data_IF_525895913745
#
_entry.id   IF_525895913745
#
_cell.length_a   1.000
_cell.length_b   1.000
_cell.length_c   1.000
_cell.angle_alpha   90.00
_cell.angle_beta   90.00
_cell.angle_gamma   90.00
#
_symmetry.space_group_name_H-M   'P 1'
#
loop_
_entity.id
_entity.type
_entity.pdbx_description
1 polymer ?
#
# COMPACT_ATOMS: atom_id res chain seq x y z
N UNK A 1 16.09 24.78 -49.02
CA UNK A 1 16.09 24.74 -47.14
C UNK A 1 15.29 25.52 -46.75
N UNK A 2 14.37 24.77 -45.85
CA UNK A 2 12.90 24.62 -45.00
C UNK A 2 13.26 23.62 -44.17
N UNK A 3 13.59 23.35 -42.79
CA UNK A 3 14.05 22.97 -41.81
C UNK A 3 13.20 23.46 -41.22
N UNK A 4 11.57 22.71 -41.08
CA UNK A 4 10.69 22.93 -39.90
C UNK A 4 11.11 23.37 -38.49
N UNK A 5 11.35 24.13 -37.33
CA UNK A 5 11.67 24.52 -36.36
C UNK A 5 10.29 23.48 -35.93
N UNK A 6 11.40 22.64 -34.95
CA UNK A 6 10.30 21.53 -34.46
C UNK A 6 9.41 21.80 -33.33
N UNK A 7 7.94 21.51 -33.41
CA UNK A 7 7.45 21.75 -32.60
C UNK A 7 7.70 20.58 -31.38
N UNK A 8 7.77 20.53 -30.15
CA UNK A 8 8.05 20.18 -29.21
C UNK A 8 6.59 19.44 -28.75
N UNK A 9 6.17 18.41 -30.05
CA UNK A 9 5.21 17.34 -29.56
C UNK A 9 5.00 16.87 -28.17
N UNK A 10 4.82 16.80 -27.16
CA UNK A 10 4.35 16.08 -26.06
C UNK A 10 4.68 14.72 -26.21
N UNK A 11 5.44 13.77 -26.25
CA UNK A 11 5.54 12.34 -26.71
C UNK A 11 4.43 11.21 -26.23
N UNK A 12 4.38 10.15 -26.15
CA UNK A 12 3.38 8.97 -25.12
C UNK A 12 5.12 8.63 -24.78
N UNK A 13 5.13 8.69 -22.99
CA UNK A 13 5.99 7.98 -22.08
C UNK A 13 6.38 6.91 -22.48
N UNK A 14 5.53 6.15 -22.91
CA UNK A 14 5.97 4.80 -23.88
C UNK A 14 6.76 4.57 -25.01
N UNK A 15 6.09 5.63 -25.67
CA UNK A 15 6.62 6.00 -26.94
C UNK A 15 8.87 6.22 -26.82
N UNK A 16 8.55 7.27 -25.91
CA UNK A 16 9.67 8.09 -25.22
C UNK A 16 10.60 6.31 -24.89
N UNK A 17 10.37 5.70 -24.24
CA UNK A 17 10.88 4.46 -23.74
C UNK A 17 10.89 3.31 -25.05
N UNK A 18 10.03 3.54 -25.96
CA UNK A 18 10.31 2.78 -26.88
C UNK A 18 10.04 0.95 -26.28
N UNK A 19 8.92 1.20 -25.28
CA UNK A 19 7.89 -0.02 -24.94
C UNK A 19 6.81 -0.01 -25.06
N UNK A 20 6.35 -1.49 -25.39
CA UNK A 20 4.61 -1.22 -25.30
C UNK A 20 3.63 -0.71 -24.26
N UNK A 21 2.76 -0.52 -24.37
CA UNK A 21 1.61 -0.23 -23.29
C UNK A 21 1.48 -0.94 -21.96
N UNK A 22 1.65 -2.22 -22.72
CA UNK A 22 1.22 -3.53 -21.69
C UNK A 22 2.44 -3.91 -21.07
N UNK A 23 3.51 -3.31 -21.29
CA UNK A 23 4.89 -3.31 -20.38
C UNK A 23 5.21 -3.55 -19.34
N UNK A 24 5.75 -4.76 -18.68
CA UNK A 24 5.96 -5.30 -17.24
C UNK A 24 6.59 -4.01 -16.75
N UNK A 25 7.17 -3.90 -14.93
CA UNK A 25 7.75 -3.03 -14.49
C UNK A 25 9.20 -3.35 -14.59
N UNK A 26 9.52 -4.28 -15.07
CA UNK A 26 11.27 -4.76 -15.66
C UNK A 26 11.19 -4.67 -17.19
N UNK A 27 10.28 -4.58 -17.73
CA UNK A 27 10.69 -4.16 -19.13
C UNK A 27 10.99 -2.79 -19.31
N UNK A 28 10.05 -1.99 -18.41
CA UNK A 28 10.16 -0.60 -18.42
C UNK A 28 11.92 0.21 -17.67
N UNK A 29 12.27 -0.52 -16.72
CA UNK A 29 13.91 -0.87 -16.17
C UNK A 29 14.56 -0.74 -16.91
N UNK A 30 14.50 -2.16 -17.58
CA UNK A 30 15.39 -2.73 -18.76
C UNK A 30 15.54 -1.47 -19.79
N UNK A 31 14.69 -0.95 -20.04
CA UNK A 31 14.29 -0.07 -21.47
C UNK A 31 15.03 1.44 -20.85
N UNK A 32 14.76 2.02 -19.57
CA UNK A 32 15.53 2.81 -19.08
C UNK A 32 16.93 2.91 -18.64
N UNK A 33 17.19 1.84 -18.75
CA UNK A 33 18.89 1.46 -18.49
C UNK A 33 19.83 1.09 -20.19
N UNK A 34 18.91 0.61 -20.75
CA UNK A 34 19.05 0.81 -22.36
C UNK A 34 19.07 2.32 -22.98
N UNK A 35 17.54 2.82 -22.97
CA UNK A 35 17.74 4.17 -23.30
C UNK A 35 18.68 5.45 -22.74
N UNK A 36 19.22 5.31 -21.35
CA UNK A 36 20.12 6.26 -20.55
C UNK A 36 21.46 5.93 -21.09
N UNK A 37 21.87 4.50 -21.35
CA UNK A 37 23.57 4.61 -22.05
C UNK A 37 23.14 4.89 -23.58
N UNK A 38 22.21 5.15 -24.14
CA UNK A 38 22.11 5.14 -25.69
C UNK A 38 22.38 6.72 -25.74
N UNK A 39 21.70 7.48 -24.82
CA UNK A 39 21.88 9.08 -24.81
C UNK A 39 22.76 9.75 -24.02
N UNK A 40 23.53 9.14 -23.16
CA UNK A 40 24.56 9.90 -22.05
C UNK A 40 25.31 10.69 -22.63
N UNK A 41 25.37 11.62 -22.22
CA UNK A 41 26.09 12.73 -22.39
C UNK A 41 27.40 12.90 -22.52
N UNK A 42 28.42 11.84 -21.73
CA UNK A 42 29.54 10.96 -22.11
C UNK A 42 29.75 10.28 -23.60
N UNK A 43 28.72 9.71 -23.66
CA UNK A 43 28.75 9.41 -25.31
C UNK A 43 28.50 9.95 -26.35
N UNK A 44 27.59 10.94 -26.00
CA UNK A 44 27.09 11.85 -27.55
C UNK A 44 27.82 13.63 -27.13
N UNK A 45 29.29 13.63 -26.67
CA UNK A 45 29.63 14.97 -26.47
C UNK A 45 29.77 15.78 -27.81
N UNK A 46 29.17 15.10 -29.29
CA UNK A 46 29.22 16.52 -30.13
C UNK A 46 27.60 16.94 -30.57
N UNK A 47 26.93 16.26 -29.64
CA UNK A 47 25.32 16.42 -29.76
C UNK A 47 24.91 16.81 -27.81
N UNK A 48 25.53 17.21 -27.56
CA UNK A 48 25.04 17.44 -25.85
C UNK A 48 24.05 17.63 -25.30
N UNK A 49 23.49 18.73 -26.10
CA UNK A 49 22.08 19.46 -26.15
C UNK A 49 21.45 18.53 -26.38
N UNK A 50 21.06 17.94 -27.43
CA UNK A 50 19.79 16.74 -27.55
C UNK A 50 20.29 15.68 -26.70
N UNK A 51 20.75 14.90 -26.91
CA UNK A 51 21.44 14.34 -25.93
C UNK A 51 20.77 14.48 -24.79
N UNK A 52 21.10 15.42 -23.88
CA UNK A 52 20.97 16.40 -22.84
C UNK A 52 19.43 16.27 -22.51
N UNK A 53 18.19 16.62 -23.79
CA UNK A 53 16.87 16.63 -23.29
C UNK A 53 16.20 15.40 -23.99
N UNK A 54 17.13 14.35 -24.72
CA UNK A 54 16.43 13.42 -24.56
C UNK A 54 17.00 12.54 -23.28
N UNK A 55 17.50 12.73 -22.68
CA UNK A 55 18.16 12.03 -21.17
C UNK A 55 16.85 12.59 -20.27
N UNK A 56 16.30 13.89 -20.29
CA UNK A 56 15.67 14.20 -18.96
C UNK A 56 14.30 13.67 -19.57
N UNK A 57 13.85 13.96 -20.78
CA UNK A 57 12.53 12.85 -21.27
C UNK A 57 12.47 11.55 -20.96
N UNK A 58 13.56 10.52 -21.15
CA UNK A 58 13.73 9.18 -20.80
C UNK A 58 13.00 9.37 -19.21
N UNK A 59 14.08 10.18 -18.25
CA UNK A 59 14.20 9.99 -17.19
C UNK A 59 12.99 10.44 -16.26
N UNK A 60 12.04 11.35 -16.94
CA UNK A 60 10.71 11.92 -16.92
C UNK A 60 9.63 10.54 -16.78
N UNK A 61 9.89 10.01 -18.45
CA UNK A 61 9.09 8.51 -18.62
C UNK A 61 9.09 7.15 -17.90
N UNK A 62 10.98 7.21 -17.45
CA UNK A 62 10.66 6.40 -16.10
C UNK A 62 10.00 6.22 -14.95
N UNK A 63 10.64 7.73 -13.93
CA UNK A 63 9.42 8.39 -13.05
C UNK A 63 8.55 7.65 -12.89
N UNK A 64 7.69 8.88 -13.97
CA UNK A 64 5.96 8.40 -13.96
C UNK A 64 5.64 6.75 -14.08
N UNK A 65 6.35 6.24 -15.00
CA UNK A 65 6.03 4.96 -15.60
C UNK A 65 6.71 3.61 -14.43
N UNK A 66 7.27 3.94 -13.51
CA UNK A 66 8.14 3.11 -12.92
C UNK A 66 6.94 2.78 -11.57
N UNK A 67 6.64 4.05 -11.15
CA UNK A 67 5.16 3.84 -9.94
C UNK A 67 3.77 3.57 -10.30
N UNK A 68 3.64 2.62 -10.01
CA UNK A 68 2.15 1.79 -10.41
C UNK A 68 0.57 3.16 -10.26
N UNK A 69 0.92 3.99 -8.93
CA UNK A 69 -0.11 4.98 -8.94
C UNK A 69 0.25 6.35 -9.42
N UNK A 70 1.53 6.78 -9.99
CA UNK A 70 1.89 7.64 -11.53
C UNK A 70 1.58 6.73 -12.62
N UNK A 71 1.87 5.88 -13.12
CA UNK A 71 1.34 4.81 -14.22
C UNK A 71 -0.24 5.13 -14.56
N UNK A 72 -0.86 4.47 -13.43
CA UNK A 72 -2.52 4.30 -13.48
C UNK A 72 -2.77 5.91 -13.76
N UNK A 73 -2.63 6.81 -13.38
CA UNK A 73 -3.21 8.10 -13.45
C UNK A 73 -2.28 8.93 -14.56
N UNK A 74 -1.19 8.51 -15.00
CA UNK A 74 -1.21 8.53 -16.68
C UNK A 74 -1.99 7.92 -17.42
N UNK A 75 -1.81 6.73 -17.99
CA UNK A 75 -3.12 5.97 -18.67
C UNK A 75 -4.17 6.73 -18.33
N UNK A 76 -4.87 6.92 -17.44
CA UNK A 76 -6.18 7.39 -17.29
C UNK A 76 -6.39 8.84 -17.60
N UNK A 77 -5.10 9.74 -17.75
CA UNK A 77 -5.30 11.12 -18.72
C UNK A 77 -4.38 11.28 -19.91
N UNK A 78 -3.97 10.20 -20.20
CA UNK A 78 -2.77 9.98 -21.45
C UNK A 78 -3.19 11.17 -22.74
N UNK A 79 -4.47 10.90 -23.12
CA UNK A 79 -5.42 11.89 -24.35
C UNK A 79 -5.51 12.65 -23.94
N UNK A 80 -5.65 13.35 -22.77
CA UNK A 80 -5.96 15.17 -22.34
C UNK A 80 -4.50 15.50 -22.42
N UNK A 81 -3.31 14.59 -22.00
CA UNK A 81 -2.53 15.03 -21.99
C UNK A 81 -1.29 15.45 -23.57
N UNK A 82 -1.81 14.50 -23.93
CA UNK A 82 -0.95 14.36 -25.84
C UNK A 82 -2.43 15.58 -26.28
N UNK A 83 -3.61 15.89 -25.96
CA UNK A 83 -4.55 17.04 -26.83
C UNK A 83 -4.18 18.03 -26.70
N UNK A 84 -3.20 18.26 -25.06
CA UNK A 84 -3.37 19.51 -24.85
C UNK A 84 -1.81 20.28 -24.72
N UNK A 85 -0.87 19.00 -25.31
CA UNK A 85 0.39 19.56 -25.36
C UNK A 85 0.38 20.74 -26.52
N UNK A 86 -0.93 20.78 -27.40
CA UNK A 86 -1.11 21.73 -28.49
C UNK A 86 -1.41 23.47 -27.84
N UNK A 87 -1.62 23.60 -27.00
CA UNK A 87 -2.41 24.84 -26.57
C UNK A 87 -1.39 25.62 -25.81
N UNK A 88 -0.32 25.81 -25.27
CA UNK A 88 0.84 26.64 -24.33
C UNK A 88 1.37 26.81 -25.13
N UNK A 89 1.88 27.24 -26.06
CA UNK A 89 2.85 28.39 -27.34
C UNK A 89 2.52 29.29 -28.22
N UNK A 90 0.67 29.71 -28.36
CA UNK A 90 0.73 30.76 -29.14
C UNK A 90 -0.49 31.62 -28.48
N UNK A 91 -0.97 32.49 -27.99
CA UNK A 91 -2.21 33.28 -28.09
C UNK A 91 -2.40 33.40 -29.50
N UNK A 92 -3.45 32.46 -29.69
CA UNK A 92 -4.11 32.30 -31.23
C UNK A 92 -5.64 31.47 -30.87
N UNK A 93 -6.79 32.08 -30.83
CA UNK A 93 -7.61 31.77 -31.05
C UNK A 93 -7.50 30.74 -31.93
N UNK A 94 -8.21 29.48 -32.70
CA UNK A 94 -9.45 29.13 -33.42
C UNK A 94 -9.65 27.38 -32.79
N UNK A 95 -10.95 26.95 -33.32
CA UNK A 95 -11.66 25.87 -34.06
C UNK A 95 -11.43 24.57 -33.20
N UNK A 96 -12.26 24.02 -32.67
CA UNK A 96 -12.84 22.53 -32.96
C UNK A 96 -12.61 21.27 -32.04
N UNK A 97 -13.13 21.20 -30.78
CA UNK A 97 -13.12 20.28 -30.14
C UNK A 97 -13.74 20.36 -28.85
N UNK A 98 -14.11 18.85 -28.13
CA UNK A 98 -15.56 19.46 -27.35
C UNK A 98 -15.02 19.82 -26.19
N UNK A 99 -16.04 21.17 -26.14
CA UNK A 99 -15.92 22.22 -24.92
C UNK A 99 -15.36 22.01 -23.43
N UNK A 100 -13.89 22.10 -23.80
CA UNK A 100 -13.19 22.24 -22.32
C UNK A 100 -13.42 24.21 -21.89
N UNK A 101 -13.63 24.57 -20.74
CA UNK A 101 -13.76 25.84 -20.42
C UNK A 101 -12.85 27.02 -20.96
N UNK A 102 -12.69 28.01 -21.67
CA UNK A 102 -12.12 28.56 -22.27
C UNK A 102 -10.68 29.27 -21.59
N UNK A 103 -11.04 29.01 -20.14
CA UNK A 103 -10.05 29.57 -19.04
C UNK A 103 -9.44 27.98 -18.04
N UNK A 104 -9.44 26.97 -18.34
CA UNK A 104 -8.98 25.73 -17.40
C UNK A 104 -7.79 25.92 -17.67
N UNK A 105 -6.99 25.99 -16.60
CA UNK A 105 -5.74 25.57 -16.27
C UNK A 105 -5.33 24.21 -16.48
N UNK A 106 -4.18 24.07 -17.23
CA UNK A 106 -4.18 22.61 -17.62
C UNK A 106 -2.83 22.01 -17.03
N UNK A 107 -3.67 21.45 -15.68
CA UNK A 107 -2.86 20.38 -14.36
C UNK A 107 -1.88 19.83 -15.46
N UNK A 108 -2.18 18.81 -15.99
CA UNK A 108 -1.30 18.09 -16.62
C UNK A 108 -0.01 17.90 -17.07
N UNK A 109 0.63 19.38 -17.65
CA UNK A 109 1.20 19.83 -18.17
C UNK A 109 2.73 20.05 -17.27
N UNK A 110 2.46 19.65 -15.89
CA UNK A 110 2.98 20.33 -14.39
C UNK A 110 3.32 19.02 -13.91
N UNK A 111 2.58 18.26 -14.23
CA UNK A 111 2.93 16.48 -13.76
C UNK A 111 4.03 15.91 -13.96
N UNK A 112 5.16 16.95 -15.12
CA UNK A 112 6.45 16.22 -15.61
C UNK A 112 7.49 16.93 -14.83
N UNK A 113 8.40 15.79 -14.75
CA UNK A 113 9.95 16.86 -14.07
C UNK A 113 10.39 17.48 -15.10
N UNK A 114 9.88 17.54 -16.22
CA UNK A 114 10.53 18.90 -17.26
C UNK A 114 10.21 20.11 -16.66
N UNK A 115 9.03 19.99 -16.47
CA UNK A 115 8.16 21.50 -15.76
C UNK A 115 8.70 22.47 -15.65
N UNK A 116 10.30 22.09 -14.71
CA UNK A 116 10.80 22.80 -14.06
C UNK A 116 12.59 22.50 -14.19
N UNK A 117 13.52 23.35 -14.21
CA UNK A 117 14.55 23.56 -14.11
C UNK A 117 15.45 23.53 -12.93
N UNK A 118 15.87 22.44 -12.66
CA UNK A 118 16.53 22.68 -10.19
C UNK A 118 15.16 22.93 -9.79
N UNK A 119 15.86 22.93 -8.46
CA UNK A 119 15.31 23.63 -6.82
C UNK A 119 15.77 25.06 -6.44
N UNK A 120 15.93 25.71 -7.49
CA UNK A 120 15.79 27.00 -7.12
C UNK A 120 14.37 27.82 -7.14
N UNK A 121 14.67 29.37 -6.15
CA UNK A 121 13.61 30.37 -6.70
C UNK A 121 13.43 31.03 -8.02
N UNK A 122 14.24 30.52 -9.06
CA UNK A 122 13.95 31.26 -10.13
C UNK A 122 12.52 30.69 -10.90
N UNK A 123 12.46 31.98 -12.19
CA UNK A 123 11.30 31.86 -12.85
C UNK A 123 10.61 30.41 -13.08
N UNK A 124 11.85 29.55 -13.39
CA UNK A 124 11.58 28.37 -14.15
C UNK A 124 12.14 27.19 -13.13
N UNK A 125 12.38 27.36 -12.35
CA UNK A 125 13.04 26.97 -10.60
C UNK A 125 11.64 26.62 -10.20
N UNK A 126 11.90 24.70 -9.48
CA UNK A 126 10.38 23.94 -8.90
C UNK A 126 9.73 25.37 -8.07
N UNK A 127 10.34 26.18 -7.55
CA UNK A 127 9.57 26.81 -6.49
C UNK A 127 8.35 28.10 -7.46
N UNK A 128 9.12 28.45 -8.16
CA UNK A 128 8.36 29.68 -9.58
C UNK A 128 7.36 29.41 -9.93
N UNK A 129 7.95 28.00 -10.76
CA UNK A 129 6.90 26.99 -11.34
C UNK A 129 5.22 26.88 -10.69
N UNK A 130 5.77 25.91 -9.34
CA UNK A 130 4.63 25.76 -8.55
C UNK A 130 4.16 26.60 -7.75
N UNK A 131 4.91 27.68 -7.05
CA UNK A 131 3.88 28.99 -6.89
C UNK A 131 3.00 30.02 -8.03
N UNK A 132 3.39 30.17 -9.27
CA UNK A 132 2.78 30.39 -10.08
C UNK A 132 1.47 29.58 -10.76
N UNK A 133 1.61 28.13 -10.28
CA UNK A 133 0.46 27.35 -10.27
C UNK A 133 -0.49 27.67 -9.88
N UNK A 134 -0.14 27.29 -8.25
CA UNK A 134 -0.87 27.52 -6.96
C UNK A 134 -1.59 28.51 -6.59
N UNK A 135 -1.21 29.85 -7.16
CA UNK A 135 -1.34 31.38 -7.17
C UNK A 135 -2.85 31.08 -8.70
N UNK A 136 -2.64 30.76 -9.81
CA UNK A 136 -3.77 30.80 -10.60
C UNK A 136 -4.80 30.06 -10.06
N UNK A 137 -4.34 28.76 -9.53
CA UNK A 137 -5.67 28.33 -9.27
C UNK A 137 -6.64 28.83 -8.11
N UNK A 138 -5.33 29.51 -7.33
CA UNK A 138 -6.07 30.43 -6.34
C UNK A 138 -7.01 31.69 -6.52
N UNK A 139 -6.55 31.88 -7.46
CA UNK A 139 -7.11 33.43 -8.00
C UNK A 139 -8.59 32.88 -8.92
N UNK A 140 -8.44 31.32 -9.25
CA UNK A 140 -9.56 30.94 -10.14
C UNK A 140 -10.59 30.81 -9.15
N UNK A 141 -10.22 30.17 -8.04
CA UNK A 141 -11.33 29.99 -6.48
C UNK A 141 -11.80 31.05 -6.45
N UNK A 142 -10.71 32.05 -6.09
CA UNK A 142 -11.24 33.66 -5.71
C UNK A 142 -12.41 34.40 -6.22
N UNK A 143 -12.08 34.15 -8.06
CA UNK A 143 -13.38 34.59 -9.33
C UNK A 143 -14.68 33.92 -8.56
N UNK A 144 -14.20 32.73 -8.79
CA UNK A 144 -15.77 31.60 -9.21
C UNK A 144 -16.43 31.95 -7.71
N UNK A 145 -15.80 32.07 -6.52
CA UNK A 145 -16.29 32.28 -5.09
C UNK A 145 -17.43 33.50 -5.25
N UNK A 146 -17.47 34.80 -5.95
CA UNK A 146 -17.57 35.95 -6.02
C UNK A 146 -17.66 36.81 -4.99
N UNK A 147 -17.19 37.86 -4.96
CA UNK A 147 -16.83 38.73 -4.23
C UNK A 147 -17.62 39.10 -3.11
N UNK A 148 -18.33 38.41 -2.67
CA UNK A 148 -19.78 38.73 -2.05
C UNK A 148 -20.12 37.43 -0.74
N UNK A 149 -18.59 37.11 -0.69
CA UNK A 149 -18.44 36.15 0.52
C UNK A 149 -18.10 36.90 1.58
N UNK A 150 -18.76 36.99 2.95
CA UNK A 150 -18.15 37.29 4.26
C UNK A 150 -17.02 36.93 4.96
N UNK A 151 -16.59 35.57 4.45
CA UNK A 151 -15.26 35.53 4.44
C UNK A 151 -13.95 35.31 3.33
N UNK A 152 -13.30 36.39 3.28
CA UNK A 152 -12.57 35.82 2.26
C UNK A 152 -11.59 34.62 2.75
N UNK A 153 -11.70 33.67 2.47
CA UNK A 153 -10.81 32.88 2.49
C UNK A 153 -9.41 32.40 0.95
N UNK A 154 -8.26 32.73 2.01
CA UNK A 154 -7.53 33.56 0.90
C UNK A 154 -6.52 32.12 1.51
N UNK A 155 -6.11 30.96 0.61
CA UNK A 155 -5.33 29.71 0.22
C UNK A 155 -3.85 30.43 0.28
N UNK A 156 -3.06 29.40 1.02
CA UNK A 156 -1.78 29.86 1.35
C UNK A 156 -1.06 30.26 0.58
N UNK A 157 0.14 30.53 0.43
CA UNK A 157 1.10 30.83 -0.95
C UNK A 157 2.24 29.27 -0.64
N UNK A 158 2.94 29.28 -1.54
CA UNK A 158 3.66 28.39 -1.34
C UNK A 158 5.14 28.40 -1.00
N UNK A 159 5.20 29.72 -0.89
CA UNK A 159 6.70 30.01 -0.31
C UNK A 159 7.41 29.97 -1.28
N UNK A 160 9.11 30.05 -0.41
CA UNK A 160 10.22 30.26 -1.73
C UNK A 160 11.00 28.50 -1.00
N UNK A 161 12.27 28.21 -1.27
CA UNK A 161 13.27 27.65 -1.05
C UNK A 161 13.37 27.41 0.56
N UNK A 162 13.51 28.88 1.50
CA UNK A 162 13.68 29.21 2.23
C UNK A 162 12.69 29.33 3.22
N UNK A 163 11.44 28.66 2.91
CA UNK A 163 10.12 29.16 3.86
C UNK A 163 10.30 28.24 5.19
N UNK A 164 9.16 28.54 6.11
CA UNK A 164 9.64 28.35 7.49
C UNK A 164 8.81 26.31 7.27
N UNK A 165 8.97 25.12 8.21
CA UNK A 165 8.11 24.31 8.18
C UNK A 165 6.89 24.43 8.56
N UNK A 166 6.29 25.20 9.63
CA UNK A 166 4.77 25.43 9.65
C UNK A 166 4.51 25.75 8.15
N UNK A 167 4.34 27.29 7.61
CA UNK A 167 4.15 27.74 6.70
C UNK A 167 4.21 26.62 5.24
N UNK A 168 5.16 25.85 5.05
CA UNK A 168 4.93 24.71 4.18
C UNK A 168 3.55 23.74 4.84
N UNK A 169 3.42 23.17 5.74
CA UNK A 169 2.77 22.30 6.98
C UNK A 169 1.41 22.98 6.61
N UNK A 170 1.72 24.03 6.59
CA UNK A 170 -0.48 25.01 6.45
C UNK A 170 -0.67 24.58 5.31
N UNK A 171 0.08 25.03 4.08
CA UNK A 171 0.20 25.32 2.56
C UNK A 171 -0.07 23.64 2.26
N UNK A 172 0.46 22.80 2.28
CA UNK A 172 0.03 21.19 2.13
C UNK A 172 -1.50 20.76 2.33
N UNK A 173 -1.53 21.08 4.24
CA UNK A 173 -2.65 20.48 5.30
C UNK A 173 -4.04 21.34 4.18
N UNK A 174 -3.92 22.26 3.69
CA UNK A 174 -5.05 23.17 2.85
C UNK A 174 -5.35 22.95 1.58
N UNK A 175 -4.01 22.26 1.04
CA UNK A 175 -4.11 22.23 -1.01
C UNK A 175 -4.36 20.66 -0.72
N UNK A 176 -4.11 19.70 0.47
CA UNK A 176 -4.74 18.47 0.48
C UNK A 176 -6.19 18.44 0.28
N UNK A 177 -6.66 19.33 1.45
CA UNK A 177 -8.09 18.76 1.27
C UNK A 177 -8.99 19.77 0.22
N UNK A 178 -8.17 20.23 -0.71
CA UNK A 178 -8.76 21.42 -1.72
C UNK A 178 -9.78 21.05 -2.24
N UNK A 179 -11.20 21.77 -2.24
CA UNK A 179 -12.54 21.71 -3.01
C UNK A 179 -12.81 23.07 -3.57
N UNK A 180 -13.15 22.66 -5.05
CA UNK A 180 -13.46 24.13 -5.92
C UNK A 180 -14.90 24.18 -5.64
N UNK A 181 -15.17 26.05 -5.52
CA UNK A 181 -16.09 26.44 -5.91
C UNK A 181 -16.75 26.79 -7.04
N UNK A 182 -15.95 26.36 -7.89
CA UNK A 182 -16.30 26.88 -9.44
C UNK A 182 -17.88 25.96 -9.58
N UNK A 183 -19.04 26.48 -10.38
CA UNK A 183 -20.13 26.23 -10.66
C UNK A 183 -19.54 25.19 -11.51
N UNK A 184 -19.14 24.53 -12.39
CA UNK A 184 -18.57 23.26 -13.71
C UNK A 184 -19.70 22.85 -14.13
N UNK A 185 -20.87 24.24 -14.31
CA UNK A 185 -22.12 24.41 -15.40
C UNK A 185 -21.83 24.30 -16.96
N UNK A 186 -20.81 24.17 -17.41
CA UNK A 186 -20.12 23.38 -18.86
C UNK A 186 -20.48 22.24 -18.96
N UNK A 187 -20.15 21.63 -17.47
CA UNK A 187 -20.87 19.54 -17.71
C UNK A 187 -22.13 19.22 -18.38
N UNK A 188 -22.75 20.31 -17.98
CA UNK A 188 -24.58 20.03 -18.22
C UNK A 188 -24.13 19.66 -19.49
N UNK A 189 -25.00 18.14 -19.96
CA UNK A 189 -24.88 17.53 -20.82
C UNK A 189 -26.62 17.96 -21.60
N UNK A 190 -27.36 18.33 -21.09
CA UNK A 190 -28.85 18.85 -21.52
C UNK A 190 -28.98 19.74 -20.95
N UNK A 191 -29.74 20.57 -21.77
CA UNK A 191 -30.38 21.87 -21.40
C UNK A 191 -31.83 21.66 -20.75
N UNK A 192 -32.22 21.76 -19.74
CA UNK A 192 -33.31 22.11 -18.62
C UNK A 192 -34.41 22.70 -19.60
N UNK A 193 -34.35 23.48 -20.32
CA UNK A 193 -35.24 24.16 -21.33
C UNK A 193 -35.91 23.71 -22.23
N UNK A 194 -35.08 22.16 -22.91
CA UNK A 194 -35.95 21.47 -23.97
C UNK A 194 -36.63 20.44 -23.51
N UNK A 195 -37.48 20.67 -22.12
CA UNK A 195 -37.85 19.26 -21.37
C UNK A 195 -39.73 19.60 -21.39
N UNK A 196 -40.23 19.11 -21.98
CA UNK A 196 -41.69 18.85 -22.67
C UNK A 196 -42.62 18.83 -21.48
N UNK A 197 -42.09 18.13 -20.17
CA UNK A 197 -43.05 18.27 -19.25
C UNK A 197 -41.82 18.56 -17.94
N UNK A 198 -42.70 18.59 -16.72
CA UNK A 198 -41.94 18.77 -15.25
C UNK A 198 -40.85 17.54 -15.05
N UNK A 199 -41.66 16.47 -15.15
CA UNK A 199 -40.71 14.94 -15.00
C UNK A 199 -39.28 15.15 -15.62
N UNK A 200 -39.66 15.38 -16.96
CA UNK A 200 -38.89 14.83 -17.53
C UNK A 200 -37.40 16.34 -17.39
N UNK A 201 -37.99 17.63 -17.33
CA UNK A 201 -37.10 18.49 -16.52
C UNK A 201 -35.78 17.94 -15.26
N UNK A 202 -36.75 17.81 -14.45
CA UNK A 202 -36.46 17.11 -12.98
C UNK A 202 -35.44 15.92 -13.70
N UNK A 203 -35.66 15.00 -14.16
CA UNK A 203 -34.70 13.96 -14.62
C UNK A 203 -33.25 14.38 -15.69
N UNK A 204 -33.57 15.85 -16.32
CA UNK A 204 -32.32 16.31 -16.98
C UNK A 204 -31.32 16.67 -15.59
N UNK A 205 -32.51 18.16 -15.08
CA UNK A 205 -31.87 18.75 -14.02
C UNK A 205 -30.69 18.01 -13.21
N UNK A 206 -31.41 16.70 -12.88
CA UNK A 206 -30.44 15.54 -11.84
C UNK A 206 -29.62 14.93 -12.44
N UNK A 207 -29.70 14.65 -13.81
CA UNK A 207 -28.67 14.17 -14.68
C UNK A 207 -27.51 15.10 -14.83
N UNK A 208 -28.01 16.75 -15.16
CA UNK A 208 -26.90 17.32 -15.23
C UNK A 208 -25.95 17.95 -14.01
N UNK A 209 -26.69 17.76 -12.95
CA UNK A 209 -26.11 17.64 -11.22
C UNK A 209 -25.20 16.10 -10.76
N UNK A 210 -25.57 14.98 -11.31
CA UNK A 210 -24.82 14.30 -11.65
C UNK A 210 -23.28 14.47 -12.20
N UNK A 211 -24.05 15.08 -13.54
CA UNK A 211 -22.15 15.32 -14.15
C UNK A 211 -21.48 16.25 -13.50
N UNK A 212 -21.86 17.71 -12.73
CA UNK A 212 -21.34 18.62 -12.75
C UNK A 212 -20.65 18.15 -11.23
N UNK A 213 -21.21 17.11 -10.53
CA UNK A 213 -20.34 16.09 -9.25
C UNK A 213 -19.41 15.48 -9.71
N UNK A 214 -19.80 14.90 -10.90
CA UNK A 214 -18.49 14.18 -11.53
C UNK A 214 -17.37 15.04 -12.17
N UNK A 215 -17.73 15.81 -12.47
CA UNK A 215 -16.77 16.81 -13.10
C UNK A 215 -15.98 17.53 -11.93
N UNK A 216 -16.30 18.00 -11.02
CA UNK A 216 -15.85 18.30 -9.80
C UNK A 216 -15.19 17.58 -9.33
N UNK A 217 -15.54 16.18 -8.73
CA UNK A 217 -14.85 15.20 -8.34
C UNK A 217 -13.52 15.12 -8.60
N UNK A 218 -13.75 15.00 -10.08
CA UNK A 218 -12.38 14.49 -11.25
C UNK A 218 -11.28 15.43 -10.70
N UNK A 219 -11.78 17.01 -10.88
CA UNK A 219 -11.34 18.22 -10.91
C UNK A 219 -10.43 18.49 -9.84
N UNK A 220 -10.98 18.03 -8.28
CA UNK A 220 -10.22 18.39 -7.08
C UNK A 220 -9.55 17.03 -7.16
N UNK A 221 -9.73 15.65 -7.32
CA UNK A 221 -8.87 14.75 -7.38
C UNK A 221 -7.29 14.97 -7.91
N UNK A 222 -7.66 15.57 -9.01
CA UNK A 222 -6.28 15.59 -10.48
C UNK A 222 -5.29 17.44 -9.69
N UNK A 223 -6.16 18.02 -8.23
CA UNK A 223 -5.94 19.34 -7.71
C UNK A 223 -5.06 18.18 -6.52
N UNK A 224 -5.84 17.45 -5.80
CA UNK A 224 -4.92 17.08 -5.19
C UNK A 224 -4.24 15.82 -5.08
N UNK A 225 -3.76 15.00 -6.47
CA UNK A 225 -2.66 14.37 -6.96
C UNK A 225 -1.58 15.29 -7.86
N UNK A 226 -1.77 16.81 -7.79
CA UNK A 226 -0.74 17.56 -8.18
C UNK A 226 0.02 17.78 -6.75
N UNK A 227 -0.87 18.29 -5.51
CA UNK A 227 -0.27 18.70 -4.29
C UNK A 227 0.28 17.52 -4.03
N UNK A 228 0.38 15.88 -4.13
CA UNK A 228 0.90 14.44 -3.32
C UNK A 228 2.01 14.53 -4.60
N UNK A 229 1.98 14.84 -5.78
CA UNK A 229 3.16 15.09 -6.82
C UNK A 229 4.55 16.22 -6.68
N UNK A 230 3.72 17.28 -6.04
CA UNK A 230 4.84 18.27 -5.41
C UNK A 230 5.26 17.94 -4.11
N UNK A 231 4.63 17.43 -3.06
CA UNK A 231 4.96 17.35 -1.90
C UNK A 231 5.59 16.16 -1.69
N UNK A 232 6.05 15.11 -2.66
CA UNK A 232 7.00 14.21 -3.12
C UNK A 232 7.96 14.71 -3.07
N UNK A 233 8.13 15.41 -3.91
CA UNK A 233 9.47 16.14 -4.75
C UNK A 233 9.92 17.75 -4.19
N UNK A 234 9.02 18.27 -3.64
CA UNK A 234 9.61 18.91 -2.19
C UNK A 234 10.80 18.82 -1.78
N UNK A 235 11.79 19.64 -1.97
CA UNK A 235 12.95 19.45 -0.86
C UNK A 235 12.81 19.64 0.85
N UNK A 236 12.14 20.50 1.12
CA UNK A 236 11.71 20.68 2.37
C UNK A 236 11.16 20.03 3.20
N UNK A 237 9.74 19.42 2.14
CA UNK A 237 9.57 18.31 3.00
C UNK A 237 10.04 16.91 3.05
N UNK A 238 10.86 16.70 1.81
CA UNK A 238 11.85 15.48 2.21
C UNK A 238 12.82 15.77 3.02
N UNK A 239 13.52 16.83 3.59
CA UNK A 239 14.10 17.49 4.56
C UNK A 239 14.02 16.62 6.29
N UNK A 240 12.61 17.72 6.08
CA UNK A 240 11.58 17.45 7.47
C UNK A 240 11.18 16.00 8.02
N UNK A 241 10.84 14.67 6.39
CA UNK A 241 10.53 13.91 6.82
C UNK A 241 11.48 12.80 7.21
N UNK A 242 13.11 13.46 6.56
CA UNK A 242 14.16 12.34 6.90
C UNK A 242 14.54 12.54 8.52
N UNK A 243 14.29 13.92 8.98
CA UNK A 243 14.20 14.35 10.53
C UNK A 243 13.45 13.97 11.16
N UNK A 244 11.80 13.94 10.82
CA UNK A 244 11.21 13.03 11.84
C UNK A 244 11.31 11.92 11.74
N UNK A 245 11.96 10.85 10.63
CA UNK A 245 11.90 9.52 10.66
C UNK A 245 13.13 9.43 11.54
N UNK A 246 14.10 10.28 11.80
CA UNK A 246 15.18 9.76 12.53
C UNK A 246 15.04 10.18 14.27
N UNK A 247 13.85 11.41 14.69
CA UNK A 247 13.47 11.27 15.40
C UNK A 247 12.74 9.93 15.88
N UNK A 248 11.64 9.52 15.24
CA UNK A 248 11.16 8.74 15.84
C UNK A 248 11.80 7.44 15.48
N UNK A 249 12.71 7.03 15.11
CA UNK A 249 14.05 6.28 15.19
C UNK A 249 14.51 5.83 16.54
N UNK A 250 14.90 7.18 16.80
CA UNK A 250 15.78 7.62 18.21
C UNK A 250 14.63 7.56 19.23
N UNK A 251 13.45 7.47 19.13
CA UNK A 251 11.99 7.37 20.62
C UNK A 251 12.47 5.95 20.44
N UNK A 252 11.94 5.32 18.73
CA UNK A 252 11.35 3.51 19.11
C UNK A 252 13.02 2.82 19.80
N UNK A 253 13.92 3.25 19.40
CA UNK A 253 15.29 2.52 20.01
C UNK A 253 15.06 2.41 21.84
N UNK A 254 15.11 3.85 22.05
CA UNK A 254 14.66 4.06 23.81
C UNK A 254 13.75 3.00 24.02
N UNK A 255 12.97 2.88 23.13
CA UNK A 255 11.45 2.27 23.89
C UNK A 255 11.97 0.82 24.04
N UNK A 256 12.33 0.32 22.70
CA UNK A 256 13.10 -0.97 22.68
C UNK A 256 13.77 -1.26 23.51
N UNK A 257 15.08 -0.52 23.88
CA UNK A 257 15.95 -0.40 25.00
C UNK A 257 14.99 -0.78 26.44
N UNK A 258 13.93 0.41 26.79
CA UNK A 258 13.55 0.19 27.95
C UNK A 258 12.60 -1.39 28.02
N UNK A 259 12.06 -1.87 26.83
CA UNK A 259 11.16 -3.17 26.75
C UNK A 259 12.39 -4.48 27.07
N UNK A 260 13.65 -4.22 26.36
CA UNK A 260 14.54 -5.45 26.42
C UNK A 260 15.04 -5.53 28.24
N UNK A 261 15.23 -4.21 28.99
CA UNK A 261 15.50 -4.23 30.18
C UNK A 261 14.59 -4.79 31.03
N UNK A 262 13.25 -4.28 30.92
CA UNK A 262 12.17 -5.11 31.76
C UNK A 262 12.23 -6.58 31.41
N UNK A 263 12.30 -7.06 30.48
CA UNK A 263 12.07 -8.33 30.06
C UNK A 263 14.00 -9.19 30.59
N UNK A 264 14.81 -8.72 30.71
CA UNK A 264 16.01 -8.76 31.04
C UNK A 264 15.55 -9.50 33.01
N UNK A 265 15.15 -8.06 33.45
CA UNK A 265 14.54 -7.89 34.71
C UNK A 265 13.47 -9.34 35.17
N UNK A 266 12.41 -9.50 34.16
CA UNK A 266 11.54 -10.21 34.26
C UNK A 266 12.19 -11.72 34.47
N UNK A 267 13.10 -11.82 33.53
CA UNK A 267 13.76 -13.65 33.56
C UNK A 267 14.61 -13.84 34.66
N UNK A 268 15.23 -12.70 34.68
CA UNK A 268 15.92 -12.42 36.45
C UNK A 268 15.42 -13.01 37.69
N UNK A 269 14.41 -12.29 37.58
CA UNK A 269 12.97 -12.50 39.04
C UNK A 269 12.57 -14.20 38.67
N UNK A 270 12.50 -14.53 37.80
CA UNK A 270 11.95 -15.67 37.32
C UNK A 270 13.22 -16.66 37.48
N UNK A 271 13.79 -16.78 37.29
CA UNK A 271 15.13 -17.19 37.82
C UNK A 271 15.59 -17.19 39.09
N UNK A 272 15.65 -16.25 39.68
CA UNK A 272 15.20 -16.13 41.51
C UNK A 272 14.22 -16.36 42.10
N UNK A 273 13.21 -16.58 41.29
CA UNK A 273 12.27 -17.47 42.24
C UNK A 273 12.66 -18.73 42.81
N UNK A 274 12.24 -19.25 43.79
CA UNK A 274 12.28 -19.72 44.93
C UNK A 274 10.92 -20.13 45.18
N UNK A 275 10.12 -21.49 45.07
CA UNK A 275 8.82 -22.02 45.34
C UNK A 275 8.93 -21.47 46.64
N UNK A 276 7.41 -21.09 47.14
CA UNK A 276 7.65 -20.78 48.47
C UNK A 276 7.27 -21.92 49.60
N UNK A 277 7.91 -22.00 50.98
CA UNK A 277 7.82 -23.21 51.54
C UNK A 277 6.90 -24.11 51.91
N UNK A 278 5.82 -23.34 51.71
CA UNK A 278 4.37 -23.74 52.33
C UNK A 278 3.94 -25.35 50.94
N UNK A 279 4.49 -24.23 49.82
CA UNK A 279 3.97 -25.61 48.09
C UNK A 279 4.91 -26.74 48.53
N UNK A 280 6.02 -26.80 49.10
CA UNK A 280 6.58 -27.78 49.29
C UNK A 280 6.42 -28.66 50.74
N UNK A 281 6.17 -28.16 51.44
CA UNK A 281 5.39 -28.83 52.70
C UNK A 281 4.38 -29.92 51.97
N UNK A 282 3.46 -29.42 51.39
CA UNK A 282 2.21 -30.27 50.63
C UNK A 282 2.82 -31.90 50.03
N UNK A 283 3.99 -31.55 49.18
CA UNK A 283 4.64 -32.40 49.09
C UNK A 283 5.23 -33.50 49.72
N UNK A 284 6.11 -32.85 50.66
CA UNK A 284 6.82 -33.65 51.74
C UNK A 284 5.94 -34.46 52.70
N UNK A 285 4.51 -34.38 52.73
CA UNK A 285 3.87 -34.47 53.71
C UNK A 285 2.85 -36.02 53.07
N UNK A 286 3.16 -36.53 51.79
CA UNK A 286 2.51 -37.54 51.24
C UNK A 286 3.68 -38.99 51.40
N UNK A 287 4.13 -38.65 52.51
CA UNK A 287 5.18 -40.06 52.64
C UNK A 287 4.66 -40.90 54.18
N UNK A 288 3.36 -40.78 54.43
CA UNK A 288 2.40 -41.49 55.25
C UNK A 288 2.11 -42.77 55.63
N UNK A 289 2.58 -44.01 55.92
CA UNK A 289 1.68 -44.94 56.22
C UNK A 289 0.99 -46.04 55.11
N UNK A 290 1.11 -47.13 54.29
CA UNK A 290 0.46 -47.93 54.19
C UNK A 290 -0.72 -48.45 55.16
N UNK A 291 -1.76 -48.30 55.21
CA UNK A 291 -2.65 -48.67 56.34
C UNK A 291 -4.05 -48.84 55.51
N UNK A 292 -4.61 -49.66 55.27
CA UNK A 292 -5.86 -50.50 54.92
C UNK A 292 -6.78 -49.35 54.65
N UNK A 293 -7.17 -48.66 53.56
CA UNK A 293 -8.56 -48.38 53.00
C UNK A 293 -8.59 -49.12 51.83
N UNK A 294 -9.75 -50.14 51.80
CA UNK A 294 -10.01 -50.35 50.77
C UNK A 294 -10.52 -49.15 49.61
N UNK A 295 -9.81 -49.73 48.37
CA UNK A 295 -9.89 -48.50 46.97
C UNK A 295 -10.73 -49.64 47.06
N UNK A 296 -11.95 -49.27 47.21
CA UNK A 296 -13.18 -48.82 46.17
C UNK A 296 -12.78 -48.80 44.96
N UNK A 297 -12.64 -49.01 44.08
CA UNK A 297 -12.23 -48.89 42.26
C UNK A 297 -13.16 -47.68 42.02
N UNK A 298 -13.39 -46.66 42.42
CA UNK A 298 -14.56 -45.86 42.11
C UNK A 298 -14.11 -45.85 40.66
N UNK A 299 -14.83 -46.39 39.60
CA UNK A 299 -14.39 -45.93 38.72
C UNK A 299 -14.84 -44.82 38.03
N UNK A 300 -14.76 -43.31 38.17
CA UNK A 300 -15.02 -42.55 38.09
C UNK A 300 -14.82 -42.19 36.72
N UNK A 301 -15.68 -42.12 35.50
CA UNK A 301 -15.21 -42.11 34.01
C UNK A 301 -14.88 -40.31 34.06
N UNK A 302 -13.77 -39.94 33.71
CA UNK A 302 -13.63 -38.55 33.10
C UNK A 302 -13.22 -38.20 31.96
N UNK A 303 -13.87 -36.97 31.80
CA UNK A 303 -14.02 -36.22 30.28
C UNK A 303 -12.86 -34.87 30.38
N UNK A 304 -11.80 -35.14 29.96
CA UNK A 304 -10.60 -34.09 29.59
C UNK A 304 -10.80 -33.03 29.18
N UNK A 305 -12.04 -33.15 28.66
CA UNK A 305 -12.37 -31.86 27.14
C UNK A 305 -13.29 -31.04 27.92
N UNK A 306 -14.12 -31.67 29.09
CA UNK A 306 -15.40 -30.98 29.16
C UNK A 306 -15.42 -30.85 30.88
N UNK A 307 -14.14 -31.44 31.14
CA UNK A 307 -13.74 -31.42 33.06
C UNK A 307 -15.04 -32.21 33.95
N UNK A 308 -15.70 -33.05 33.53
CA UNK A 308 -16.89 -33.70 33.73
C UNK A 308 -16.68 -34.85 34.07
N UNK A 309 -17.02 -35.95 35.63
CA UNK A 309 -16.53 -36.86 35.87
C UNK A 309 -18.12 -37.67 35.75
N UNK A 310 -18.29 -38.68 35.40
CA UNK A 310 -19.64 -39.67 35.31
C UNK A 310 -19.55 -40.93 36.33
N UNK A 311 -20.21 -41.39 36.63
CA UNK A 311 -20.43 -42.51 37.37
C UNK A 311 -20.91 -43.95 36.64
N UNK A 312 -20.54 -43.82 35.52
CA UNK A 312 -20.79 -45.36 34.42
C UNK A 312 -20.22 -44.45 33.49
N UNK A 313 -20.33 -45.71 32.71
CA UNK A 313 -18.97 -45.46 31.33
C UNK A 313 -20.39 -45.59 30.35
N UNK A 314 -21.28 -45.77 30.39
CA UNK A 314 -22.60 -45.42 29.31
C UNK A 314 -22.89 -43.71 29.94
N UNK A 315 -22.62 -43.26 30.59
CA UNK A 315 -23.24 -41.81 30.85
C UNK A 315 -22.27 -40.95 30.05
N UNK A 316 -20.78 -41.46 30.07
CA UNK A 316 -19.31 -40.98 29.50
C UNK A 316 -19.63 -40.92 27.89
N UNK A 317 -20.22 -42.41 27.76
CA UNK A 317 -20.45 -42.62 26.45
C UNK A 317 -21.37 -41.94 25.63
N UNK A 318 -22.52 -41.56 26.23
CA UNK A 318 -23.55 -40.58 26.21
C UNK A 318 -23.22 -39.01 25.43
N UNK A 319 -21.82 -38.72 27.25
CA UNK A 319 -21.58 -37.48 26.55
C UNK A 319 -20.75 -36.86 25.72
N UNK A 320 -19.90 -38.03 25.34
CA UNK A 320 -19.10 -37.79 24.52
C UNK A 320 -19.94 -37.82 22.87
N UNK A 321 -20.87 -38.17 23.17
CA UNK A 321 -21.40 -38.22 21.74
C UNK A 321 -22.31 -36.98 21.75
N UNK A 322 -22.46 -35.96 22.59
CA UNK A 322 -23.44 -34.92 22.57
C UNK A 322 -22.22 -33.69 21.81
N UNK A 323 -23.18 -32.70 21.11
CA UNK A 323 -22.81 -31.48 20.17
C UNK A 323 -21.99 -30.93 21.01
N UNK A 324 -22.46 -30.58 22.55
CA UNK A 324 -21.18 -29.44 22.95
C UNK A 324 -19.53 -29.91 23.41
N UNK A 325 -19.73 -31.59 23.87
CA UNK A 325 -19.22 -32.48 24.24
C UNK A 325 -17.75 -31.93 23.08
N UNK A 326 -18.31 -32.54 21.23
CA UNK A 326 -17.53 -32.54 20.60
C UNK A 326 -17.52 -31.41 20.02
N UNK A 327 -17.87 -29.90 20.36
CA UNK A 327 -17.05 -28.85 20.12
C UNK A 327 -16.42 -28.28 20.60
N UNK A 328 -15.97 -28.76 22.39
CA UNK A 328 -14.91 -28.35 23.26
C UNK A 328 -13.56 -29.45 22.86
N UNK A 329 -14.09 -30.95 22.17
CA UNK A 329 -13.16 -31.40 21.73
C UNK A 329 -12.49 -30.60 20.67
N UNK A 330 -13.18 -30.12 19.64
CA UNK A 330 -12.37 -29.43 18.30
C UNK A 330 -11.53 -28.28 18.76
N UNK A 331 -12.42 -27.18 19.88
CA UNK A 331 -11.54 -26.55 20.57
C UNK A 331 -10.43 -26.57 21.06
N UNK A 332 -9.91 -27.64 22.20
CA UNK A 332 -8.88 -28.33 22.20
C UNK A 332 -7.78 -28.87 21.39
N UNK A 333 -8.17 -29.54 20.33
CA UNK A 333 -7.55 -30.15 19.44
C UNK A 333 -6.97 -28.61 18.64
N UNK A 334 -7.47 -27.64 18.03
CA UNK A 334 -7.12 -26.54 17.74
C UNK A 334 -6.07 -25.70 18.80
N UNK A 335 -6.22 -25.71 19.69
CA UNK A 335 -5.56 -25.00 20.78
C UNK A 335 -4.02 -25.53 20.42
N UNK A 336 -3.82 -27.23 21.02
CA UNK A 336 -3.04 -27.93 20.72
C UNK A 336 -2.17 -28.37 18.87
N UNK A 337 -2.72 -28.08 18.15
CA UNK A 337 -2.48 -27.17 16.74
C UNK A 337 -1.75 -26.01 16.91
N UNK A 338 -2.13 -25.69 17.33
CA UNK A 338 -1.82 -23.83 17.06
C UNK A 338 -0.26 -23.77 18.24
N UNK A 339 -0.46 -24.60 19.31
CA UNK A 339 0.81 -24.83 19.94
C UNK A 339 2.01 -25.54 19.46
N UNK A 340 1.68 -26.75 18.94
CA UNK A 340 2.29 -27.06 17.95
C UNK A 340 3.06 -26.95 16.71
N UNK A 341 2.31 -25.55 16.28
CA UNK A 341 2.67 -24.41 15.19
C UNK A 341 3.77 -23.89 15.68
N UNK A 342 3.47 -23.27 16.91
CA UNK A 342 4.66 -21.85 17.77
C UNK A 342 5.52 -22.55 17.96
N UNK A 343 5.76 -24.29 18.28
CA UNK A 343 7.00 -24.71 19.00
C UNK A 343 7.44 -25.43 17.30
N UNK A 344 6.90 -25.56 16.03
CA UNK A 344 7.57 -25.95 15.25
C UNK A 344 8.19 -24.73 14.16
N UNK A 345 7.64 -23.49 14.33
CA UNK A 345 8.15 -22.10 14.35
C UNK A 345 9.17 -21.64 15.14
N UNK A 346 9.41 -21.98 16.72
CA UNK A 346 10.49 -21.70 17.43
C UNK A 346 11.89 -22.88 17.13
N UNK A 347 11.63 -23.81 15.92
CA UNK A 347 12.39 -24.59 16.15
C UNK A 347 12.85 -24.64 14.72
N UNK A 348 12.48 -23.77 13.68
CA UNK A 348 13.03 -22.96 12.44
C UNK A 348 13.61 -21.99 12.68
N UNK A 349 13.69 -20.88 13.49
CA UNK A 349 14.65 -19.98 13.69
C UNK A 349 15.65 -20.54 14.30
N UNK A 350 15.91 -21.45 14.89
CA UNK A 350 17.29 -22.39 15.41
C UNK A 350 18.02 -22.68 14.52
N UNK A 351 17.76 -23.10 13.56
CA UNK A 351 18.87 -23.77 12.24
C UNK A 351 19.26 -23.12 11.47
N UNK A 352 20.36 -22.63 11.73
CA UNK A 352 21.48 -22.12 10.36
C UNK A 352 21.92 -22.91 9.10
N UNK A 353 21.79 -22.12 8.17
CA UNK A 353 22.33 -23.19 6.49
C UNK A 353 23.67 -23.70 7.03
N UNK A 354 23.85 -25.01 6.55
CA UNK A 354 24.68 -25.91 6.86
C UNK A 354 24.75 -27.16 5.88
N UNK A 355 25.64 -26.88 4.73
CA UNK A 355 25.44 -28.50 4.03
C UNK A 355 25.42 -29.95 4.22
N UNK A 356 25.10 -30.75 3.96
CA UNK A 356 25.94 -32.06 2.78
C UNK A 356 24.52 -33.03 2.32
N UNK A 357 25.17 -32.99 0.74
CA UNK A 357 25.13 -34.56 0.06
C UNK A 357 24.16 -35.29 -0.18
N UNK A 358 23.48 -35.65 -0.78
CA UNK A 358 23.00 -36.52 -2.32
C UNK A 358 23.27 -37.56 -1.85
N UNK A 359 22.42 -38.23 -2.28
CA UNK A 359 21.95 -39.74 -2.92
C UNK A 359 20.56 -40.25 -2.22
N UNK A 360 19.24 -40.72 -2.72
CA UNK A 360 20.27 -41.92 -3.77
C UNK A 360 17.89 -42.39 -4.23
N UNK A 361 17.25 -42.08 -5.56
CA UNK A 361 16.34 -42.86 -5.71
C UNK A 361 16.30 -44.02 -5.65
N UNK A 362 15.07 -44.93 -5.34
CA UNK A 362 14.48 -46.11 -5.80
C UNK A 362 13.67 -46.18 -6.52
N UNK A 363 13.46 -47.09 -7.87
CA UNK A 363 12.72 -47.30 -8.78
C UNK A 363 12.13 -48.08 -8.22
N UNK A 364 10.68 -48.34 -9.15
CA UNK A 364 9.44 -49.54 -9.16
C UNK A 364 10.39 -50.89 -9.31
N UNK A 365 9.40 -51.97 -8.88
CA UNK A 365 9.22 -53.60 -9.14
C UNK A 365 9.60 -54.25 -7.88
N UNK A 366 8.37 -54.89 -7.86
CA UNK A 366 8.54 -56.23 -7.27
C UNK A 366 7.21 -56.85 -6.40
N UNK A 367 5.87 -57.37 -6.93
CA UNK A 367 4.89 -58.02 -6.54
C UNK A 367 4.66 -59.14 -5.45
N UNK A 368 3.78 -59.25 -5.03
CA UNK A 368 3.14 -60.54 -4.74
C UNK A 368 2.37 -60.37 -3.20
N UNK A 369 1.31 -60.84 -2.71
CA UNK A 369 0.29 -61.85 -3.07
C UNK A 369 -1.11 -61.65 -2.58
N UNK A 370 -1.91 -61.48 -3.61
CA UNK A 370 -3.70 -61.59 -3.09
C UNK A 370 -4.35 -62.99 -2.30
N UNK A 371 -5.38 -62.99 -1.72
CA UNK A 371 -6.06 -63.58 -2.35
C UNK A 371 -7.33 -63.17 -2.02
N UNK A 372 -8.36 -62.96 -3.35
CA UNK A 372 -9.53 -62.81 -3.94
C UNK A 372 -10.75 -63.48 -3.38
N UNK A 373 -12.14 -63.01 -3.55
CA UNK A 373 -13.08 -63.83 -3.61
C UNK A 373 -14.60 -62.67 -3.28
N UNK A 374 -15.26 -62.53 -3.79
CA UNK A 374 -16.22 -62.23 -5.01
C UNK A 374 -16.92 -61.41 -5.15
N UNK A 375 -17.34 -61.19 -6.37
CA UNK A 375 -18.59 -60.69 -7.26
C UNK A 375 -19.90 -60.61 -6.58
N UNK A 376 -21.02 -59.88 -6.63
CA UNK A 376 -21.52 -59.04 -8.25
C UNK A 376 -21.68 -58.17 -7.85
N UNK A 377 -22.10 -57.13 -8.41
CA UNK A 377 -22.62 -56.92 -10.08
C UNK A 377 -24.01 -56.14 -9.73
N UNK A 378 -24.92 -54.71 -9.64
CA UNK A 378 -25.87 -54.43 -10.36
C UNK A 378 -26.20 -53.09 -10.32
N UNK A 379 -26.50 -52.41 -11.42
CA UNK A 379 -26.60 -51.23 -11.71
C UNK A 379 -28.51 -51.00 -11.57
N UNK A 380 -29.10 -49.53 -11.06
CA UNK A 380 -29.17 -49.06 -11.55
C UNK A 380 -29.87 -47.12 -10.97
N UNK A 381 -29.63 -46.45 -11.79
CA UNK A 381 -30.50 -45.00 -12.13
C UNK A 381 -31.45 -43.99 -10.61
N UNK A 382 -30.72 -43.45 -10.76
CA UNK A 382 -31.38 -41.78 -10.78
C UNK A 382 -33.24 -41.94 -9.65
N UNK A 383 -33.07 -40.57 -9.04
CA UNK A 383 -33.92 -38.94 -9.15
C UNK A 383 -34.04 -38.18 -7.97
N UNK A 384 -33.97 -36.84 -8.60
CA UNK A 384 -33.77 -35.55 -8.49
C UNK A 384 -34.77 -35.43 -7.11
N UNK A 385 -34.22 -34.57 -6.23
CA UNK A 385 -34.83 -33.29 -5.61
C UNK A 385 -34.70 -33.04 -4.39
N UNK A 386 -34.00 -31.29 -4.63
CA UNK A 386 -34.06 -30.51 -3.62
C UNK A 386 -34.54 -30.40 -2.14
N UNK A 387 -33.33 -29.82 -0.80
CA UNK A 387 -34.11 -28.66 0.15
C UNK A 387 -32.89 -28.37 0.23
N UNK A 388 -33.34 -26.71 0.43
CA UNK A 388 -32.92 -25.40 0.78
C UNK A 388 -31.90 -25.10 2.43
N UNK A 389 -30.48 -25.13 1.73
CA UNK A 389 -29.55 -24.52 3.07
C UNK A 389 -30.42 -22.94 3.49
N UNK A 390 -30.37 -22.72 4.85
CA UNK A 390 -30.47 -21.78 5.60
C UNK A 390 -29.03 -21.85 6.57
N UNK A 391 -28.14 -20.92 5.77
CA UNK A 391 -27.42 -20.41 6.71
C UNK A 391 -27.54 -19.80 7.93
N UNK A 392 -26.98 -20.10 9.10
CA UNK A 392 -27.02 -19.16 10.00
C UNK A 392 -25.63 -18.70 10.42
N UNK A 393 -24.89 -17.67 9.86
CA UNK A 393 -23.78 -17.30 10.37
C UNK A 393 -23.72 -16.66 11.72
N UNK A 394 -22.80 -17.48 12.61
CA UNK A 394 -22.14 -17.11 13.86
C UNK A 394 -21.09 -16.09 13.66
N UNK A 395 -21.14 -14.66 14.18
CA UNK A 395 -20.30 -13.59 13.68
C UNK A 395 -18.96 -13.75 14.86
N UNK A 396 -17.90 -14.14 14.81
CA UNK A 396 -16.16 -13.92 15.72
C UNK A 396 -15.82 -12.82 15.68
N UNK A 397 -15.88 -11.77 16.32
CA UNK A 397 -15.61 -10.70 15.96
C UNK A 397 -13.79 -10.61 16.05
N UNK A 398 -12.88 -10.57 15.11
CA UNK A 398 -11.61 -10.68 15.07
C UNK A 398 -10.74 -9.54 15.73
N UNK A 399 -10.09 -9.28 16.50
CA UNK A 399 -9.15 -8.50 16.99
C UNK A 399 -7.77 -8.29 15.75
N UNK A 400 -7.71 -7.83 14.93
CA UNK A 400 -6.11 -7.73 14.05
C UNK A 400 -5.28 -7.38 14.77
N UNK A 401 -3.80 -8.51 15.38
CA UNK A 401 -2.76 -7.90 15.05
C UNK A 401 -2.11 -7.84 14.04
N UNK A 402 -1.56 -6.77 13.58
CA UNK A 402 -0.70 -6.88 12.05
C UNK A 402 0.61 -7.30 13.05
N UNK A 403 1.52 -8.39 12.46
CA UNK A 403 2.39 -8.92 12.82
C UNK A 403 3.02 -8.44 11.12
N UNK A 404 4.14 -7.71 10.47
CA UNK A 404 4.27 -6.77 9.79
C UNK A 404 5.99 -6.80 9.56
N UNK A 405 6.61 -8.44 9.07
CA UNK A 405 8.17 -8.47 8.80
C UNK A 405 8.91 -7.27 7.91
N UNK A 406 9.19 -6.47 8.08
CA UNK A 406 9.89 -5.92 6.80
C UNK A 406 10.94 -6.35 6.83
N UNK A 407 11.27 -7.39 6.16
CA UNK A 407 13.12 -7.62 5.03
C UNK A 407 13.47 -6.21 4.62
N UNK A 408 14.92 -5.59 4.47
CA UNK A 408 15.20 -4.39 3.61
C UNK A 408 16.10 -5.02 2.99
N UNK A 409 15.78 -4.48 1.37
CA UNK A 409 17.14 -4.38 0.44
C UNK A 409 17.09 -2.93 0.29
N UNK A 410 18.09 -2.61 0.98
CA UNK A 410 19.27 -1.36 1.01
C UNK A 410 20.64 -2.58 -0.25
N UNK A 411 20.72 -1.98 -1.28
CA UNK A 411 21.91 -2.21 -2.35
C UNK A 411 22.86 -1.42 -1.75
N UNK A 412 24.08 -1.65 -1.13
CA UNK A 412 24.85 -0.45 -0.04
C UNK A 412 26.02 -0.47 -1.40
N UNK A 413 26.18 0.66 -1.86
CA UNK A 413 27.58 0.99 -2.65
C UNK A 413 27.96 2.10 -1.77
N UNK A 414 28.85 1.18 -0.90
CA UNK A 414 29.46 1.05 -0.07
C UNK A 414 31.45 1.57 0.19
N UNK A 415 31.64 2.59 -0.95
CA UNK A 415 33.01 2.39 -1.30
C UNK A 415 33.54 4.47 -1.02
N UNK A 416 32.64 5.02 -0.49
CA UNK A 416 33.02 6.58 -1.04
C UNK A 416 32.91 7.24 0.30
N UNK A 417 33.53 6.62 1.69
CA UNK A 417 32.60 7.42 2.59
C UNK A 417 33.58 7.62 3.65
N UNK A 418 34.39 6.49 3.75
CA UNK A 418 35.42 6.25 4.94
C UNK A 418 36.97 6.92 4.50
N UNK A 419 36.65 8.13 3.72
CA UNK A 419 37.99 8.64 3.15
C UNK A 419 38.04 9.87 4.28
N UNK A 420 37.25 10.55 4.73
CA UNK A 420 37.80 11.71 5.21
C UNK A 420 37.25 11.71 6.96
N UNK A 421 37.26 10.99 6.90
CA UNK A 421 37.01 11.32 8.25
C UNK A 421 38.61 10.82 9.69
N UNK A 422 40.08 10.63 8.51
CA UNK A 422 41.10 10.64 8.96
C UNK A 422 42.06 11.49 8.71
N UNK A 423 41.43 13.03 8.16
CA UNK A 423 42.99 14.13 7.91
C UNK A 423 42.28 15.27 8.64
N UNK A 424 41.30 15.21 9.81
CA UNK A 424 41.00 16.77 10.45
C UNK A 424 41.59 16.36 12.00
N UNK A 425 42.69 15.77 12.22
CA UNK A 425 43.09 15.67 13.71
C UNK A 425 44.42 15.26 13.41
N UNK A 426 45.20 16.28 12.66
CA UNK A 426 46.74 16.36 12.07
C UNK A 426 46.66 17.57 11.78
N UNK A 427 46.31 18.58 11.99
CA UNK A 427 47.48 20.35 12.15
C UNK A 427 46.71 20.67 13.24
#
# INVERSE_FOLDING_TARGET
GRWAVGAAMVRCLYEVLEVERDADDSAIRLAYRKAALKWHPDKNQHQAELAGDRFKEIQNAYEVLSDKHERSWYDGHRDAILRSGDRHQAGASSMGGPEQAPDDINLYAYFSSTAYSGFGDGLRGFYGVYSGLFERLAKQEAESRGGKSRTSFVYPSFGTSASAWPEVATFYAEWSSFSSARSFSWADQYNPATAPNRQVRRMIEADNEKARRAARREFNENVREMVAFVKKRDKRVLAHAVEEAARKAEAAALEAERKEREKQERLLKARQYKEAAWLAAEEAGSSGSEADLQEEELHTFYCMACDKHFKSERALQNHSRSKKHKEEVALLRAVMQEDELVLLDEVADGAGPGALNKAEEPSEDGAVRLPSSEEDDETDEQFSSSSEACDLEVTVTRRAKITGRWSIHIVGNLQAIWGNFLLSRAK
#
